data_IF_384240993313
#
_entry.id   IF_384240993313
#
_cell.length_a   1.000
_cell.length_b   1.000
_cell.length_c   1.000
_cell.angle_alpha   90.00
_cell.angle_beta   90.00
_cell.angle_gamma   90.00
#
_symmetry.space_group_name_H-M   'P 1'
#
loop_
_entity.id
_entity.type
_entity.pdbx_description
1 polymer ?
#
# COMPACT_ATOMS: atom_id res chain seq x y z
N UNK A 1 17.67 -14.73 33.44
CA UNK A 1 16.48 -14.34 32.62
C UNK A 1 16.60 -14.19 31.62
N UNK A 2 16.19 -15.16 30.45
CA UNK A 2 15.86 -15.31 28.89
C UNK A 2 15.27 -14.27 28.40
N UNK A 3 15.52 -12.95 28.18
CA UNK A 3 14.87 -11.74 27.55
C UNK A 3 14.00 -12.60 26.22
N UNK A 4 12.75 -12.72 26.52
CA UNK A 4 11.52 -13.30 26.50
C UNK A 4 11.62 -12.15 24.47
N UNK A 5 12.74 -12.37 23.74
CA UNK A 5 12.43 -12.00 22.59
C UNK A 5 11.02 -11.99 21.98
N UNK A 6 9.94 -10.53 21.53
CA UNK A 6 8.74 -11.14 20.95
C UNK A 6 8.54 -11.59 20.49
N UNK A 7 7.37 -12.73 19.96
CA UNK A 7 6.99 -14.18 19.07
C UNK A 7 7.06 -13.16 18.15
N UNK A 8 7.60 -13.23 16.81
CA UNK A 8 7.26 -12.47 15.94
C UNK A 8 5.88 -13.33 14.89
N UNK A 9 5.33 -12.40 14.74
CA UNK A 9 3.72 -12.35 14.22
C UNK A 9 3.54 -12.87 13.12
N UNK A 10 3.89 -14.47 12.82
CA UNK A 10 3.70 -14.87 11.35
C UNK A 10 2.32 -14.42 10.62
N UNK A 11 1.33 -13.92 11.21
CA UNK A 11 0.25 -13.65 10.45
C UNK A 11 0.61 -12.74 9.75
N UNK A 12 0.75 -11.74 10.73
CA UNK A 12 1.14 -9.74 10.03
C UNK A 12 2.20 -10.42 8.82
N UNK A 13 3.50 -10.88 8.95
CA UNK A 13 4.19 -11.31 7.80
C UNK A 13 3.33 -11.88 6.24
N UNK A 14 2.63 -12.73 6.65
CA UNK A 14 1.71 -13.54 5.90
C UNK A 14 0.97 -12.57 4.96
N UNK A 15 -0.06 -11.33 5.83
CA UNK A 15 -0.81 -10.64 5.03
C UNK A 15 0.31 -9.71 4.46
N UNK A 16 1.24 -9.35 4.89
CA UNK A 16 2.43 -8.07 3.87
C UNK A 16 2.93 -9.04 2.77
N UNK A 17 2.85 -10.47 3.01
CA UNK A 17 3.21 -11.50 1.51
C UNK A 17 2.18 -11.51 0.59
N UNK A 18 0.86 -11.68 1.42
CA UNK A 18 -0.57 -11.27 0.26
C UNK A 18 -0.50 -10.44 -0.13
N UNK A 19 -0.49 -9.15 0.13
CA UNK A 19 -0.47 -7.51 -0.32
C UNK A 19 0.92 -7.15 -1.37
N UNK A 20 1.91 -7.61 -0.90
CA UNK A 20 2.75 -7.57 -1.90
C UNK A 20 2.39 -8.69 -3.30
N UNK A 21 2.20 -9.64 -3.35
CA UNK A 21 2.00 -10.58 -4.30
C UNK A 21 0.66 -10.13 -5.09
N UNK A 22 -0.25 -9.75 -4.49
CA UNK A 22 -1.04 -8.87 -5.00
C UNK A 22 -0.86 -7.51 -5.54
N UNK A 23 0.26 -6.64 -5.49
CA UNK A 23 0.44 -6.17 -6.01
C UNK A 23 1.41 -5.66 -7.13
N UNK A 24 2.43 -6.93 -7.64
CA UNK A 24 2.98 -7.52 -8.33
C UNK A 24 1.70 -8.15 -9.32
N UNK A 25 0.80 -8.73 -8.81
CA UNK A 25 -0.26 -9.46 -9.71
C UNK A 25 -0.97 -8.00 -10.85
N UNK A 26 -1.62 -7.09 -9.62
CA UNK A 26 -2.40 -6.33 -10.56
C UNK A 26 -1.64 -5.35 -11.33
N UNK A 27 -0.50 -4.98 -10.93
CA UNK A 27 0.19 -3.80 -11.57
C UNK A 27 0.84 -5.13 -13.05
N UNK A 28 1.28 -5.96 -12.99
CA UNK A 28 1.38 -6.83 -14.11
C UNK A 28 0.56 -7.17 -15.03
N UNK A 29 -0.30 -6.93 -15.57
CA UNK A 29 -0.80 -7.85 -16.73
C UNK A 29 -0.24 -7.96 -18.12
N UNK A 30 -0.60 -8.76 -18.41
CA UNK A 30 -0.20 -9.16 -19.98
C UNK A 30 -0.53 -7.75 -20.89
N UNK A 31 -1.89 -7.43 -20.30
CA UNK A 31 -2.41 -6.92 -21.53
C UNK A 31 -3.72 -6.05 -20.65
N UNK A 32 -3.61 -4.65 -20.35
CA UNK A 32 -4.46 -3.84 -19.87
C UNK A 32 -5.67 -3.44 -20.22
N UNK A 33 -5.92 -4.28 -22.09
CA UNK A 33 -7.31 -3.92 -22.80
C UNK A 33 -7.77 -5.44 -22.55
N UNK A 34 -7.34 -6.68 -21.79
CA UNK A 34 -7.89 -7.73 -21.41
C UNK A 34 -7.53 -8.05 -19.96
N UNK A 35 -8.03 -7.15 -19.10
CA UNK A 35 -8.09 -7.38 -17.48
C UNK A 35 -9.58 -8.18 -17.08
N UNK A 36 -9.40 -9.08 -16.23
CA UNK A 36 -10.48 -9.37 -15.65
C UNK A 36 -10.94 -7.86 -14.77
N UNK A 37 -12.49 -7.72 -14.29
CA UNK A 37 -13.18 -6.38 -14.09
C UNK A 37 -12.81 -7.05 -12.40
N UNK A 38 -12.09 -8.10 -11.58
CA UNK A 38 -11.94 -7.99 -10.06
C UNK A 38 -10.85 -7.69 -10.10
N UNK A 39 -9.68 -7.87 -11.27
CA UNK A 39 -8.54 -7.36 -11.12
C UNK A 39 -8.35 -5.61 -12.01
N UNK A 40 -9.25 -5.29 -11.92
CA UNK A 40 -9.38 -3.65 -12.68
C UNK A 40 -9.43 -3.13 -11.20
N UNK A 41 -8.81 -1.56 -11.04
CA UNK A 41 -9.31 -0.87 -9.96
C UNK A 41 -10.73 -0.32 -10.93
N UNK A 42 -11.80 0.01 -9.64
CA UNK A 42 -12.70 1.24 -9.93
C UNK A 42 -12.42 2.35 -10.45
N UNK A 43 -13.28 2.82 -11.59
CA UNK A 43 -13.16 3.82 -12.98
C UNK A 43 -12.75 4.62 -11.64
N UNK A 44 -13.81 5.52 -11.14
CA UNK A 44 -13.93 6.55 -10.34
C UNK A 44 -13.98 6.36 -8.83
N UNK A 45 -15.53 6.41 -8.22
CA UNK A 45 -16.09 6.25 -7.16
C UNK A 45 -16.32 4.16 -7.51
N UNK A 46 -16.01 3.48 -6.27
CA UNK A 46 -16.21 2.59 -5.95
C UNK A 46 -14.92 1.57 -5.07
N UNK A 47 -14.92 0.12 -4.91
CA UNK A 47 -14.12 -0.49 -4.44
C UNK A 47 -14.09 -1.84 -4.91
N UNK A 48 -12.97 -2.21 -5.87
CA UNK A 48 -12.34 -3.61 -6.32
C UNK A 48 -11.69 -3.87 -5.54
N UNK A 49 -11.40 -5.85 -5.27
CA UNK A 49 -10.66 -6.27 -4.94
C UNK A 49 -9.05 -5.38 -4.62
N UNK A 50 -8.82 -5.27 -6.15
CA UNK A 50 -7.39 -4.78 -6.81
C UNK A 50 -7.21 -3.11 -5.68
N UNK A 51 -8.24 -2.33 -5.49
CA UNK A 51 -8.23 -1.36 -4.40
C UNK A 51 -7.81 -1.61 -3.13
N UNK A 52 -7.74 -2.97 -2.80
CA UNK A 52 -7.62 -2.98 -1.21
C UNK A 52 -5.84 -3.28 -1.23
N UNK A 53 -5.13 -3.56 -2.21
CA UNK A 53 -4.23 -3.99 -2.23
C UNK A 53 -2.69 -3.27 -1.26
N UNK A 54 -3.02 -2.02 -1.44
CA UNK A 54 -2.16 -0.90 -1.53
C UNK A 54 -2.48 -0.30 0.23
N UNK A 55 -3.64 -0.02 -0.02
CA UNK A 55 -4.28 0.32 1.59
C UNK A 55 -4.34 -0.44 2.83
N UNK A 56 -4.13 -2.02 2.15
CA UNK A 56 -3.80 -3.30 3.03
C UNK A 56 -2.40 -2.68 3.55
N UNK A 57 -1.31 -2.65 2.82
CA UNK A 57 0.26 -2.73 2.92
C UNK A 57 0.01 -1.43 4.08
N UNK A 58 -0.38 -0.23 3.35
CA UNK A 58 -0.26 0.92 4.60
C UNK A 58 -0.92 0.49 5.43
N UNK A 59 -1.75 0.35 6.29
CA UNK A 59 -2.32 -0.07 7.46
C UNK A 59 -1.16 -1.34 8.18
N UNK A 60 -0.36 -2.43 7.31
CA UNK A 60 0.37 -3.35 7.74
C UNK A 60 1.68 -2.25 7.80
N UNK A 61 1.79 -1.24 7.34
CA UNK A 61 3.29 -0.30 7.37
C UNK A 61 2.90 0.11 8.87
N UNK A 62 1.69 1.22 9.18
CA UNK A 62 1.21 1.48 10.38
C UNK A 62 1.32 0.65 11.38
N UNK A 63 1.03 -0.75 11.77
CA UNK A 63 1.52 -1.76 12.64
C UNK A 63 3.06 -2.16 12.86
N UNK A 64 3.71 -2.13 11.76
CA UNK A 64 5.26 -2.48 11.46
C UNK A 64 5.66 -1.15 12.32
N UNK A 65 5.69 -0.34 11.86
CA UNK A 65 6.14 1.07 12.60
C UNK A 65 5.63 1.21 14.12
N UNK A 66 4.78 1.17 14.69
CA UNK A 66 4.30 0.49 15.87
C UNK A 66 5.23 -0.55 16.55
N UNK A 67 5.48 -1.42 15.57
CA UNK A 67 6.66 -2.15 16.01
C UNK A 67 7.64 -1.83 16.97
N UNK A 68 8.28 -1.35 15.27
CA UNK A 68 9.60 -1.01 15.67
C UNK A 68 9.78 0.40 16.20
N UNK A 69 8.92 1.31 16.60
CA UNK A 69 9.36 2.81 17.19
C UNK A 69 9.08 1.97 19.27
N UNK A 70 8.03 1.17 19.80
CA UNK A 70 8.06 0.34 20.81
C UNK A 70 9.64 0.16 20.94
N UNK A 71 10.56 -0.51 20.81
CA UNK A 71 11.71 -0.70 20.95
C UNK A 71 12.27 0.50 21.47
N UNK A 72 12.74 1.81 21.07
CA UNK A 72 12.68 3.05 21.39
C UNK A 72 12.01 3.58 22.27
N UNK A 73 10.81 3.24 22.83
CA UNK A 73 10.22 3.43 24.13
C UNK A 73 8.45 4.61 23.48
N UNK A 74 9.12 4.66 22.42
CA UNK A 74 8.61 6.30 21.90
C UNK A 74 8.47 7.58 22.07
N UNK A 75 9.92 7.29 22.46
CA UNK A 75 10.54 8.45 23.08
C UNK A 75 11.32 9.34 21.56
N UNK A 76 11.14 10.86 21.86
CA UNK A 76 11.81 11.50 21.08
C UNK A 76 13.08 11.30 21.42
N UNK A 77 14.83 11.24 20.62
CA UNK A 77 15.49 11.34 20.61
C UNK A 77 16.40 11.84 19.38
N UNK A 78 17.48 11.97 19.09
CA UNK A 78 17.58 12.46 17.83
C UNK A 78 18.36 11.46 17.21
N UNK A 79 18.74 10.33 17.78
CA UNK A 79 18.90 8.66 17.27
C UNK A 79 17.72 8.29 16.57
N UNK A 80 16.53 8.52 17.52
CA UNK A 80 15.24 8.24 16.68
C UNK A 80 14.91 8.81 15.18
N UNK A 81 14.88 9.95 15.54
CA UNK A 81 14.28 10.89 14.25
C UNK A 81 15.69 10.23 13.51
N UNK A 82 16.87 10.69 13.51
CA UNK A 82 17.93 10.03 12.57
C UNK A 82 17.28 8.86 11.78
N UNK A 83 16.78 8.39 12.56
CA UNK A 83 16.30 6.52 11.71
C UNK A 83 15.18 6.84 11.12
N UNK A 84 13.94 7.82 11.73
CA UNK A 84 12.79 8.45 10.89
C UNK A 84 12.57 8.35 9.97
N UNK A 85 13.63 9.99 9.66
CA UNK A 85 14.10 10.78 8.59
C UNK A 85 14.82 9.80 7.48
N UNK A 86 16.17 9.19 8.05
CA UNK A 86 16.91 8.44 6.75
C UNK A 86 15.92 7.09 6.19
N UNK A 87 14.98 6.53 6.71
CA UNK A 87 14.39 5.67 6.38
C UNK A 87 13.13 6.56 5.47
N UNK A 88 12.36 7.30 5.79
CA UNK A 88 11.47 8.41 5.18
C UNK A 88 12.46 9.03 3.95
N UNK A 89 13.58 9.67 3.89
CA UNK A 89 14.31 9.99 2.69
C UNK A 89 14.62 8.37 1.77
N UNK A 90 15.18 7.55 2.26
CA UNK A 90 15.74 6.69 1.51
C UNK A 90 14.47 5.78 0.36
N UNK A 91 13.42 5.77 1.25
CA UNK A 91 11.79 4.81 0.49
C UNK A 91 11.49 6.09 -0.57
N UNK A 92 11.69 7.52 -0.37
CA UNK A 92 11.22 8.70 -1.26
C UNK A 92 11.83 8.78 -2.45
N UNK A 93 13.08 8.63 -1.94
CA UNK A 93 14.15 8.65 -2.98
C UNK A 93 14.27 7.34 -3.82
N UNK A 94 14.07 6.14 -3.59
CA UNK A 94 13.64 4.87 -3.85
C UNK A 94 12.49 4.96 -5.65
N UNK A 95 11.64 6.04 -5.12
CA UNK A 95 10.43 6.06 -5.65
C UNK A 95 10.44 7.20 -6.59
N UNK A 96 11.54 7.99 -6.75
CA UNK A 96 11.96 9.26 -7.40
C UNK A 96 12.78 8.13 -8.82
N UNK A 97 13.50 7.45 -8.51
CA UNK A 97 14.74 6.86 -8.88
C UNK A 97 13.64 5.88 -9.68
N UNK A 98 12.97 5.01 -9.22
CA UNK A 98 11.92 4.53 -10.25
C UNK A 98 10.85 5.05 -10.92
N UNK A 99 10.54 6.29 -10.79
CA UNK A 99 9.78 7.03 -12.26
C UNK A 99 10.86 7.54 -12.76
N UNK A 100 11.88 8.13 -12.14
CA UNK A 100 13.15 8.41 -13.53
C UNK A 100 12.96 7.28 -14.81
N UNK A 101 14.03 5.87 -13.64
CA UNK A 101 14.00 4.79 -14.72
C UNK A 101 12.79 4.87 -15.62
N UNK A 102 11.43 4.57 -15.03
CA UNK A 102 10.01 4.13 -16.08
C UNK A 102 10.35 5.18 -17.02
N UNK A 103 10.40 6.68 -16.73
CA UNK A 103 10.23 7.81 -17.77
C UNK A 103 11.31 7.65 -19.15
N UNK A 104 12.38 7.65 -18.48
CA UNK A 104 13.69 7.34 -19.17
C UNK A 104 14.44 6.69 -19.91
N UNK A 105 13.84 4.98 -19.64
CA UNK A 105 13.81 4.08 -20.83
C UNK A 105 12.74 4.00 -21.93
N UNK A 106 11.82 4.54 -21.75
CA UNK A 106 10.83 4.66 -22.56
C UNK A 106 10.71 5.83 -23.65
N UNK A 107 11.58 7.04 -23.03
CA UNK A 107 11.75 8.03 -24.08
C UNK A 107 13.17 8.37 -25.03
N UNK A 108 13.91 7.01 -24.54
CA UNK A 108 15.40 7.05 -24.82
C UNK A 108 16.48 8.11 -24.00
N UNK A 109 15.99 9.10 -22.61
CA UNK A 109 16.62 10.23 -22.54
C UNK A 109 16.50 10.37 -21.06
N UNK A 110 16.96 10.65 -20.67
CA UNK A 110 17.19 11.74 -19.30
C UNK A 110 16.21 12.64 -18.88
N UNK A 111 15.03 11.94 -18.81
CA UNK A 111 13.92 13.19 -18.40
C UNK A 111 13.31 13.73 -17.45
N UNK A 112 13.85 14.92 -16.71
CA UNK A 112 14.11 15.59 -15.35
C UNK A 112 13.03 16.46 -15.49
N UNK A 113 11.78 16.95 -16.81
CA UNK A 113 11.22 18.17 -17.05
C UNK A 113 9.65 17.70 -17.22
N UNK A 114 9.73 16.23 -17.00
CA UNK A 114 8.09 15.69 -16.96
C UNK A 114 8.46 14.34 -15.68
N UNK A 115 9.45 14.60 -14.99
CA UNK A 115 9.44 13.49 -14.08
C UNK A 115 8.28 13.80 -12.86
N UNK A 116 7.28 12.63 -12.86
CA UNK A 116 6.44 12.53 -11.26
C UNK A 116 7.19 12.44 -10.53
N UNK A 117 7.03 13.49 -9.38
CA UNK A 117 7.63 13.67 -7.92
C UNK A 117 6.92 12.54 -6.87
N UNK A 118 5.58 12.46 -7.28
CA UNK A 118 4.76 11.70 -5.89
C UNK A 118 4.45 10.19 -7.25
N UNK A 119 3.77 9.28 -5.83
CA UNK A 119 3.66 7.53 -6.51
C UNK A 119 3.92 7.07 -5.39
N UNK A 120 3.42 5.51 -5.38
CA UNK A 120 3.14 4.64 -4.48
C UNK A 120 4.47 4.76 -3.43
N UNK A 121 6.04 4.65 -3.40
CA UNK A 121 6.79 4.61 -2.60
C UNK A 121 6.79 6.23 -2.03
N UNK A 122 6.63 7.18 -2.52
CA UNK A 122 6.39 8.63 -1.94
C UNK A 122 5.45 8.83 -0.73
N UNK A 123 4.09 8.35 -1.21
CA UNK A 123 3.22 8.01 -0.45
C UNK A 123 3.85 7.07 1.07
N UNK A 124 4.15 6.07 0.57
CA UNK A 124 4.40 5.04 1.83
C UNK A 124 5.55 5.66 2.44
N UNK A 125 6.75 6.67 1.70
CA UNK A 125 7.43 7.69 2.69
C UNK A 125 6.92 8.33 3.67
N UNK A 126 6.23 9.21 3.14
CA UNK A 126 5.44 10.27 3.57
C UNK A 126 4.50 9.59 5.04
N UNK A 127 3.87 8.90 4.62
CA UNK A 127 2.73 7.97 5.74
C UNK A 127 3.79 7.21 7.06
N UNK A 128 4.74 6.66 6.77
CA UNK A 128 5.67 6.30 7.59
C UNK A 128 6.33 7.42 8.19
N UNK A 129 6.53 8.32 7.82
CA UNK A 129 7.38 9.58 8.19
C UNK A 129 6.35 10.11 8.97
N UNK A 130 5.29 10.73 8.67
CA UNK A 130 4.54 11.49 9.49
C UNK A 130 4.14 10.96 10.21
N UNK A 131 3.56 9.61 10.38
CA UNK A 131 2.88 8.65 11.20
C UNK A 131 4.08 8.53 12.02
N UNK A 132 5.22 8.22 11.94
CA UNK A 132 6.40 7.93 13.01
C UNK A 132 6.62 9.20 13.51
N UNK A 133 6.72 10.84 13.42
CA UNK A 133 6.74 11.67 14.21
C UNK A 133 5.83 12.14 15.00
N UNK A 134 4.46 12.07 14.82
CA UNK A 134 3.93 11.87 15.02
C UNK A 134 3.76 10.99 16.89
N UNK A 135 3.75 9.72 16.31
CA UNK A 135 4.01 8.22 17.55
C UNK A 135 5.30 9.43 18.19
N UNK A 136 6.07 9.58 18.23
CA UNK A 136 7.35 10.22 19.27
C UNK A 136 6.98 11.72 20.22
N UNK A 137 6.07 12.55 19.43
CA UNK A 137 5.83 13.63 19.90
C UNK A 137 4.55 13.96 20.57
N UNK A 138 3.23 12.53 19.98
CA UNK A 138 1.76 12.78 20.29
C UNK A 138 1.59 11.76 21.47
N UNK A 139 0.80 11.54 22.10
CA UNK A 139 0.34 10.59 23.14
C UNK A 139 -0.21 10.08 21.91
N UNK A 140 -0.24 8.60 22.42
CA UNK A 140 -1.19 7.70 21.23
C UNK A 140 -2.75 7.57 21.16
N UNK A 141 -3.19 7.94 23.18
CA UNK A 141 -4.70 8.57 22.92
C UNK A 141 -5.24 9.24 22.05
N UNK A 142 -4.64 10.20 21.80
CA UNK A 142 -5.39 11.26 20.48
C UNK A 142 -5.26 10.33 19.18
N UNK A 143 -4.69 9.60 18.90
CA UNK A 143 -4.32 9.32 17.54
C UNK A 143 -5.92 9.22 17.41
N UNK A 144 -6.87 8.70 17.56
CA UNK A 144 -8.50 8.54 17.02
C UNK A 144 -8.80 10.01 16.87
N UNK A 145 -8.45 10.76 17.84
CA UNK A 145 -8.78 12.45 17.49
C UNK A 145 -8.57 12.96 16.05
N UNK A 146 -7.41 12.91 15.92
CA UNK A 146 -6.19 13.02 15.11
C UNK A 146 -7.19 12.80 13.80
N UNK A 147 -7.20 11.78 13.58
CA UNK A 147 -7.71 10.81 12.82
C UNK A 147 -8.94 11.34 12.41
N UNK A 148 -9.75 11.04 13.42
CA UNK A 148 -10.80 11.76 13.08
C UNK A 148 -11.33 13.15 12.24
N UNK A 149 -10.43 14.04 13.31
CA UNK A 149 -10.28 15.69 12.35
C UNK A 149 -9.74 15.41 11.52
N UNK A 150 -8.86 14.88 11.10
CA UNK A 150 -8.18 15.59 9.85
C UNK A 150 -9.27 14.83 8.36
N UNK A 151 -9.97 13.54 8.90
CA UNK A 151 -10.72 13.44 8.03
C UNK A 151 -12.44 13.33 7.66
N UNK A 152 -12.39 14.53 8.96
CA UNK A 152 -13.57 15.04 8.65
C UNK A 152 -13.32 16.69 7.94
N UNK A 153 -11.95 16.97 8.29
CA UNK A 153 -11.80 18.18 7.46
C UNK A 153 -11.41 18.07 6.30
N UNK A 154 -10.46 16.81 5.84
CA UNK A 154 -10.69 16.21 4.44
C UNK A 154 -12.42 15.94 3.58
N UNK A 155 -13.09 15.35 4.39
CA UNK A 155 -14.34 15.56 3.97
C UNK A 155 -14.71 16.69 3.13
N UNK A 156 -14.68 17.74 4.06
CA UNK A 156 -15.17 19.15 3.48
C UNK A 156 -14.45 19.54 2.69
N UNK A 157 -13.08 19.62 2.48
CA UNK A 157 -12.17 20.04 1.42
C UNK A 157 -13.26 18.94 -0.02
N UNK A 158 -13.10 18.07 -0.11
CA UNK A 158 -13.89 17.17 -1.52
C UNK A 158 -15.08 18.00 -1.57
N UNK A 159 -15.97 17.62 -0.44
CA UNK A 159 -17.46 17.83 -0.87
C UNK A 159 -17.90 19.73 -1.49
N UNK A 160 -16.75 20.48 -0.53
CA UNK A 160 -16.94 22.26 -0.80
C UNK A 160 -15.99 22.05 -2.27
N UNK A 161 -15.32 21.52 -2.78
CA UNK A 161 -14.06 21.24 -4.30
C UNK A 161 -14.81 20.52 -5.19
N UNK A 162 -15.85 19.72 -5.36
CA UNK A 162 -15.96 19.18 -6.41
C UNK A 162 -15.10 17.34 -6.18
N UNK A 163 -14.51 17.43 -5.43
CA UNK A 163 -13.76 16.13 -4.83
C UNK A 163 -14.44 14.99 -5.24
N UNK A 164 -15.55 14.84 -5.95
CA UNK A 164 -16.20 13.44 -6.10
C UNK A 164 -16.45 13.19 -7.38
N UNK A 165 -15.88 13.89 -8.27
CA UNK A 165 -16.39 14.03 -9.53
C UNK A 165 -14.87 14.10 -10.31
N UNK A 166 -14.73 13.02 -11.31
CA UNK A 166 -13.41 13.32 -12.04
C UNK A 166 -13.62 14.00 -13.04
N UNK A 167 -12.77 15.49 -12.79
CA UNK A 167 -13.20 16.66 -13.33
C UNK A 167 -11.93 17.58 -13.40
N UNK A 168 -11.76 18.73 -14.06
CA UNK A 168 -10.92 20.03 -13.94
C UNK A 168 -10.95 20.31 -12.70
N UNK A 169 -12.20 20.57 -12.54
CA UNK A 169 -12.60 21.50 -10.74
C UNK A 169 -12.16 20.77 -9.89
N UNK A 170 -11.82 19.68 -9.86
CA UNK A 170 -12.08 18.27 -8.78
C UNK A 170 -10.79 19.08 -7.71
N UNK A 171 -11.23 19.36 -6.26
CA UNK A 171 -10.00 20.15 -5.57
C UNK A 171 -8.64 19.65 -5.40
N UNK A 172 -8.81 18.23 -5.58
CA UNK A 172 -7.84 17.12 -5.61
C UNK A 172 -6.32 17.57 -6.68
N UNK A 173 -7.19 17.28 -7.64
CA UNK A 173 -6.53 17.75 -8.95
C UNK A 173 -6.00 19.35 -9.72
N UNK A 174 -6.63 20.19 -9.01
CA UNK A 174 -6.50 21.90 -8.95
C UNK A 174 -5.17 21.73 -8.13
N UNK A 175 -5.46 21.65 -6.37
CA UNK A 175 -4.13 21.57 -5.77
C UNK A 175 -3.08 20.83 -5.89
N UNK A 176 -3.02 19.76 -6.39
CA UNK A 176 -1.79 19.50 -6.92
C UNK A 176 -1.53 19.46 -8.53
N UNK A 177 -1.94 19.93 -9.08
CA UNK A 177 -1.69 21.00 -10.66
C UNK A 177 -0.64 22.36 -9.99
N UNK A 178 -1.10 22.88 -8.57
CA UNK A 178 -0.71 24.24 -8.27
C UNK A 178 0.49 23.82 -7.48
N UNK A 179 0.62 22.83 -6.78
CA UNK A 179 1.49 22.72 -6.09
C UNK A 179 2.79 21.95 -6.58
N UNK A 180 2.79 21.50 -7.39
CA UNK A 180 3.48 20.07 -8.67
C UNK A 180 3.62 20.35 -10.05
N UNK A 181 2.69 21.16 -10.41
CA UNK A 181 2.86 21.53 -12.02
C UNK A 181 2.17 20.36 -13.01
N UNK A 182 1.82 19.88 -14.23
CA UNK A 182 0.79 19.02 -15.06
C UNK A 182 1.93 18.55 -15.24
N UNK A 183 3.42 18.29 -15.45
CA UNK A 183 4.20 17.89 -16.12
C UNK A 183 4.69 17.32 -15.09
N UNK A 184 4.60 17.25 -13.59
CA UNK A 184 5.00 16.78 -12.66
C UNK A 184 4.09 15.39 -11.86
N UNK A 185 3.00 15.04 -12.76
CA UNK A 185 2.15 14.25 -12.35
C UNK A 185 1.82 13.20 -12.98
N UNK A 186 0.87 12.33 -12.65
CA UNK A 186 0.02 11.26 -13.24
C UNK A 186 -0.81 11.83 -14.09
N UNK A 187 -1.23 11.18 -15.49
CA UNK A 187 -2.25 11.88 -16.06
C UNK A 187 -3.30 10.78 -16.26
N UNK A 188 -4.07 10.78 -15.89
CA UNK A 188 -5.72 9.76 -15.83
C UNK A 188 -6.38 10.39 -17.35
N UNK A 189 -6.54 9.68 -17.94
CA UNK A 189 -7.63 9.62 -18.80
C UNK A 189 -7.10 10.98 -19.78
N UNK A 190 -5.86 11.77 -20.00
CA UNK A 190 -5.38 12.83 -20.58
C UNK A 190 -5.31 13.84 -19.51
N UNK A 191 -5.91 13.57 -18.64
CA UNK A 191 -6.04 14.75 -17.36
C UNK A 191 -5.15 14.47 -16.53
N UNK A 192 -4.91 15.82 -16.12
CA UNK A 192 -3.39 15.85 -14.79
C UNK A 192 -4.28 15.56 -13.18
N UNK A 193 -4.31 14.20 -13.12
CA UNK A 193 -4.99 13.75 -12.50
C UNK A 193 -4.03 12.53 -11.25
N UNK A 194 -3.64 13.07 -10.31
CA UNK A 194 -2.23 11.94 -9.53
C UNK A 194 -3.25 11.82 -8.40
N UNK A 195 -3.42 10.01 -8.76
CA UNK A 195 -4.25 8.86 -7.39
C UNK A 195 -2.85 9.17 -6.16
N UNK A 196 -1.85 9.44 -6.34
CA UNK A 196 -1.24 9.44 -5.21
C UNK A 196 -0.41 11.16 -4.90
N UNK A 197 -0.90 12.11 -5.44
CA UNK A 197 -0.79 13.04 -5.47
C UNK A 197 -0.59 13.72 -4.01
N UNK A 198 -0.26 15.32 -3.63
CA UNK A 198 0.27 15.82 -2.13
C UNK A 198 -1.48 15.75 -1.92
N UNK A 199 -2.15 16.14 -2.05
CA UNK A 199 -3.60 17.02 -0.78
C UNK A 199 -4.09 15.39 -0.13
N UNK A 200 -4.20 14.15 -1.49
CA UNK A 200 -4.73 12.78 -0.92
C UNK A 200 -4.12 11.97 -0.46
N UNK A 201 -2.64 12.74 0.20
CA UNK A 201 -1.90 12.01 1.06
C UNK A 201 -1.84 12.61 2.47
N UNK A 202 -2.74 13.43 2.22
CA UNK A 202 -3.48 14.23 3.88
C UNK A 202 -4.13 12.45 4.36
N UNK A 203 -5.26 12.29 3.91
CA UNK A 203 -6.09 10.74 4.56
C UNK A 203 -5.19 9.77 4.92
N UNK A 204 -4.47 9.83 3.79
CA UNK A 204 -3.62 8.04 3.25
C UNK A 204 -2.49 8.33 4.87
N UNK A 205 -2.06 9.43 4.95
CA UNK A 205 -1.08 9.61 6.61
C UNK A 205 -2.43 8.96 7.39
N UNK A 206 -3.66 9.26 7.40
CA UNK A 206 -4.47 9.16 8.66
C UNK A 206 -4.64 7.45 8.33
N UNK A 207 -4.86 7.12 7.27
CA UNK A 207 -4.39 5.32 7.26
C UNK A 207 -3.50 4.66 7.56
N UNK A 208 -2.34 4.99 7.74
CA UNK A 208 -1.46 4.38 8.65
C UNK A 208 -1.25 4.80 9.79
N UNK A 209 -2.31 5.80 10.56
CA UNK A 209 -2.35 6.09 11.94
C UNK A 209 -3.29 4.99 12.27
N UNK A 210 -4.28 4.95 11.64
CA UNK A 210 -5.19 3.20 11.72
C UNK A 210 -4.12 2.24 12.38
N UNK A 211 -3.73 1.96 10.97
CA UNK A 211 -2.72 0.66 11.33
C UNK A 211 -1.95 1.07 12.65
N UNK A 212 -1.28 1.60 12.64
CA UNK A 212 -0.59 1.99 14.04
C UNK A 212 -1.28 2.04 15.49
N UNK A 213 -2.41 2.22 15.45
CA UNK A 213 -3.34 2.08 16.67
C UNK A 213 -3.39 0.77 17.07
N UNK A 214 -4.46 0.49 15.62
CA UNK A 214 -4.22 -1.58 15.18
C UNK A 214 -3.04 -2.49 16.16
N UNK A 215 -2.19 -1.82 15.44
CA UNK A 215 -0.23 -2.40 16.26
C UNK A 215 -0.71 -2.35 18.13
N UNK A 216 -0.82 -1.00 18.52
CA UNK A 216 -1.47 -0.63 19.95
C UNK A 216 -2.00 -1.56 20.75
N UNK A 217 -3.64 -1.79 19.92
CA UNK A 217 -4.25 -2.67 20.67
C UNK A 217 -3.96 -4.39 20.14
N UNK A 218 -2.63 -4.66 19.46
CA UNK A 218 -2.48 -5.62 19.25
C UNK A 218 -1.29 -6.41 20.35
N UNK A 219 -0.39 -5.37 20.53
CA UNK A 219 0.48 -5.67 21.63
C UNK A 219 0.07 -5.08 22.70
N UNK A 220 -1.26 -4.39 23.67
CA UNK A 220 -1.48 -4.74 24.54
C UNK A 220 -2.17 -5.55 24.72
N UNK A 221 -3.24 -7.28 23.91
CA UNK A 221 -3.94 -7.72 24.09
C UNK A 221 -3.18 -8.87 24.80
N UNK A 222 -3.71 -9.84 25.94
CA UNK A 222 -2.76 -10.90 26.99
C UNK A 222 -2.79 -11.96 26.01
N UNK A 223 -3.48 -12.03 24.80
CA UNK A 223 -3.64 -13.61 24.20
C UNK A 223 -3.84 -13.24 22.95
N UNK A 224 -3.67 -14.03 22.14
CA UNK A 224 -4.58 -13.96 20.73
C UNK A 224 -6.32 -14.12 20.63
N UNK A 225 -6.66 -15.15 21.39
CA UNK A 225 -7.90 -14.32 21.68
C UNK A 225 -8.63 -12.78 21.56
N UNK A 226 -7.59 -12.65 23.03
CA UNK A 226 -8.22 -10.68 23.11
C UNK A 226 -7.95 -10.31 21.57
N UNK A 227 -6.39 -10.63 21.16
CA UNK A 227 -6.02 -9.78 19.68
C UNK A 227 -7.56 -10.20 18.32
N UNK A 228 -7.71 -11.16 18.83
CA UNK A 228 -8.47 -11.60 17.66
C UNK A 228 -10.22 -10.41 17.75
N UNK A 229 -10.46 -10.72 18.97
CA UNK A 229 -11.29 -9.72 19.46
C UNK A 229 -11.43 -8.47 19.10
N UNK A 230 -10.24 -7.97 19.49
CA UNK A 230 -9.97 -6.53 19.28
C UNK A 230 -10.11 -5.96 17.42
N UNK A 231 -9.06 -6.95 17.41
CA UNK A 231 -9.38 -6.40 15.83
C UNK A 231 -10.59 -6.35 14.98
N UNK A 232 -11.06 -7.69 15.01
CA UNK A 232 -12.34 -8.04 14.55
C UNK A 232 -13.36 -7.06 15.17
N UNK A 233 -13.23 -6.64 16.15
CA UNK A 233 -14.35 -5.11 16.76
C UNK A 233 -14.10 -4.36 15.99
N UNK A 234 -12.93 -3.57 16.10
CA UNK A 234 -12.63 -2.21 14.98
C UNK A 234 -13.12 -2.56 13.31
N UNK A 235 -12.48 -4.09 13.14
CA UNK A 235 -12.66 -4.27 11.56
C UNK A 235 -13.87 -4.03 11.44
N UNK A 236 -14.74 -4.52 12.05
CA UNK A 236 -16.58 -4.60 12.19
C UNK A 236 -17.13 -3.09 12.04
N UNK A 237 -16.77 -2.20 13.20
CA UNK A 237 -16.62 -1.22 13.47
C UNK A 237 -16.37 -0.14 11.92
N UNK A 238 -15.24 -0.12 11.59
CA UNK A 238 -14.86 0.57 10.90
C UNK A 238 -15.56 0.47 9.26
N UNK A 239 -15.70 -0.96 8.89
CA UNK A 239 -16.39 -1.43 7.91
C UNK A 239 -17.67 -0.90 7.64
N UNK A 240 -18.61 -1.63 8.45
CA UNK A 240 -19.76 -0.89 8.65
C UNK A 240 -20.14 1.01 8.80
N UNK A 241 -19.39 1.30 9.45
CA UNK A 241 -19.11 2.80 9.40
C UNK A 241 -18.66 3.59 7.86
N UNK A 242 -18.28 2.61 7.59
CA UNK A 242 -17.55 3.41 5.88
C UNK A 242 -18.93 2.99 4.92
N UNK A 243 -19.18 2.09 4.82
CA UNK A 243 -19.97 1.71 4.21
C UNK A 243 -21.36 2.97 4.59
N UNK A 244 -22.04 2.59 5.81
CA UNK A 244 -22.84 3.49 5.43
C UNK A 244 -22.97 5.07 5.53
N UNK A 245 -21.50 5.63 5.41
CA UNK A 245 -20.86 7.22 5.37
C UNK A 245 -20.96 6.85 3.78
N UNK A 246 -20.80 5.98 3.01
CA UNK A 246 -20.85 5.93 1.39
C UNK A 246 -21.71 6.45 0.63
N UNK A 247 -23.16 6.77 1.57
CA UNK A 247 -23.84 7.48 1.06
C UNK A 247 -23.97 8.59 0.63
N UNK A 248 -22.97 9.51 1.37
CA UNK A 248 -22.59 10.80 1.69
C UNK A 248 -21.42 11.09 1.15
N UNK A 249 -20.36 10.00 1.29
CA UNK A 249 -19.12 10.46 0.77
C UNK A 249 -18.53 8.94 -0.04
N UNK A 250 -18.43 9.43 -0.90
CA UNK A 250 -18.43 7.93 -1.94
C UNK A 250 -17.05 7.36 -1.94
N UNK A 251 -17.11 5.51 -2.15
CA UNK A 251 -15.85 5.16 -1.27
C UNK A 251 -14.82 5.44 -2.54
N UNK A 252 -13.72 5.91 -2.40
CA UNK A 252 -12.84 6.50 -4.11
C UNK A 252 -11.45 6.39 -3.53
N UNK A 253 -10.71 5.69 -4.03
CA UNK A 253 -9.28 5.34 -4.09
C UNK A 253 -8.51 6.47 -4.79
N UNK A 254 -9.04 7.12 -5.93
CA UNK A 254 -8.29 7.93 -6.54
C UNK A 254 -7.86 9.55 -5.60
N UNK A 255 -9.10 9.75 -5.17
CA UNK A 255 -8.96 10.78 -3.77
C UNK A 255 -8.82 10.55 -2.69
N UNK A 256 -8.35 9.44 -2.33
CA UNK A 256 -8.58 8.59 -0.93
C UNK A 256 -9.24 9.03 0.17
N UNK A 257 -10.90 8.67 -0.38
CA UNK A 257 -11.95 9.74 0.56
C UNK A 257 -11.84 8.80 1.64
N UNK A 258 -12.68 9.59 2.65
CA UNK A 258 -12.50 9.38 4.21
C UNK A 258 -12.83 7.96 4.04
N UNK A 259 -14.29 7.97 3.64
CA UNK A 259 -14.65 6.32 3.60
C UNK A 259 -13.91 5.07 2.85
N UNK A 260 -13.00 5.55 2.19
CA UNK A 260 -11.93 4.50 1.72
C UNK A 260 -10.95 4.09 2.80
N UNK A 261 -10.49 4.72 3.17
CA UNK A 261 -9.44 4.76 4.53
C UNK A 261 -10.13 3.83 5.35
N UNK A 262 -11.63 4.46 6.01
CA UNK A 262 -12.23 3.89 6.82
C UNK A 262 -12.61 2.01 6.74
N UNK A 263 -12.96 1.90 5.60
CA UNK A 263 -13.86 0.92 4.68
C UNK A 263 -12.52 0.01 4.85
N UNK A 264 -11.20 0.31 4.21
CA UNK A 264 -10.25 -0.62 3.91
C UNK A 264 -9.50 -0.81 4.82
N UNK A 265 -9.45 0.07 6.12
CA UNK A 265 -8.51 -0.13 7.33
C UNK A 265 -9.72 -1.33 8.40
N UNK A 266 -10.92 -0.82 7.99
CA UNK A 266 -11.55 -2.33 8.65
C UNK A 266 -11.86 -3.51 8.13
N UNK A 267 -11.58 -3.69 6.89
CA UNK A 267 -11.14 -5.17 6.13
C UNK A 267 -10.43 -5.68 6.36
N UNK A 268 -8.81 -4.67 6.63
CA UNK A 268 -7.98 -5.02 6.99
C UNK A 268 -7.39 -5.54 8.17
N UNK A 269 -8.11 -5.12 9.15
CA UNK A 269 -8.16 -5.27 10.47
C UNK A 269 -8.79 -6.27 10.72
N UNK A 270 -9.72 -7.04 10.07
CA UNK A 270 -10.95 -8.27 10.24
C UNK A 270 -9.96 -9.15 9.39
N UNK A 271 -9.51 -9.36 8.35
CA UNK A 271 -8.46 -9.86 7.47
C UNK A 271 -7.23 -10.42 8.75
N UNK A 272 -6.81 -9.62 8.87
CA UNK A 272 -5.64 -9.72 9.75
C UNK A 272 -6.03 -10.64 11.35
N UNK A 273 -7.14 -10.94 11.82
CA UNK A 273 -7.80 -11.24 12.85
C UNK A 273 -8.10 -12.52 12.49
N UNK A 274 -8.55 -12.84 11.23
CA UNK A 274 -8.96 -14.24 10.78
C UNK A 274 -7.45 -14.81 10.17
N UNK A 275 -6.47 -13.96 9.64
CA UNK A 275 -5.21 -15.18 9.33
C UNK A 275 -4.93 -15.23 10.81
N UNK A 276 -4.56 -14.62 11.98
CA UNK A 276 -4.03 -14.82 13.65
C UNK A 276 -5.10 -16.15 13.69
N UNK A 277 -6.10 -16.15 13.40
CA UNK A 277 -6.69 -17.30 13.78
C UNK A 277 -6.44 -18.32 12.76
N UNK A 278 -6.23 -18.52 12.05
CA UNK A 278 -6.33 -19.70 10.83
C UNK A 278 -4.13 -20.43 11.51
N UNK A 279 -3.87 -19.19 11.38
CA UNK A 279 -2.21 -19.53 11.52
C UNK A 279 -1.75 -19.46 12.71
N UNK A 280 -2.00 -18.75 13.98
CA UNK A 280 -1.47 -18.82 15.12
C UNK A 280 -2.14 -19.38 16.16
N UNK A 281 -3.24 -19.45 15.56
CA UNK A 281 -4.95 -20.17 16.71
C UNK A 281 -4.76 -22.17 16.52
N UNK A 282 -5.17 -21.93 14.81
CA UNK A 282 -5.42 -23.34 14.79
C UNK A 282 -4.27 -24.05 13.50
N UNK A 283 -3.35 -23.21 13.41
CA UNK A 283 -1.43 -23.81 13.11
C UNK A 283 -1.42 -24.11 11.21
N UNK A 284 -2.68 -23.66 10.62
CA UNK A 284 -2.74 -23.65 9.49
C UNK A 284 -1.76 -23.15 8.72
N UNK A 285 0.11 -24.14 9.00
CA UNK A 285 0.59 -23.15 7.91
C UNK A 285 1.28 -23.85 6.82
N UNK A 286 1.12 -24.85 6.00
CA UNK A 286 1.49 -25.15 5.15
C UNK A 286 1.69 -24.58 3.99
N UNK A 287 0.37 -23.57 3.54
CA UNK A 287 0.79 -22.68 2.60
C UNK A 287 1.12 -20.95 2.92
N UNK A 288 1.51 -21.36 4.38
CA UNK A 288 2.65 -19.58 4.86
C UNK A 288 3.90 -19.09 3.79
N UNK A 289 4.64 -20.67 3.15
CA UNK A 289 5.62 -20.55 3.08
C UNK A 289 5.89 -19.46 1.95
N UNK A 290 4.95 -19.66 1.02
CA UNK A 290 4.61 -19.16 -0.36
C UNK A 290 5.00 -17.54 -0.33
N UNK A 291 3.68 -16.84 0.96
CA UNK A 291 3.43 -15.54 0.94
C UNK A 291 4.51 -15.05 2.01
N UNK A 292 4.92 -15.86 3.22
CA UNK A 292 6.05 -15.72 3.99
C UNK A 292 7.65 -14.92 3.29
N UNK A 293 8.07 -15.59 1.96
CA UNK A 293 8.72 -15.17 1.81
C UNK A 293 8.93 -13.90 1.16
N UNK A 294 7.72 -13.25 0.33
CA UNK A 294 7.24 -11.77 -0.02
C UNK A 294 7.42 -11.17 1.38
N UNK A 295 6.61 -11.62 2.15
CA UNK A 295 6.56 -10.76 3.38
C UNK A 295 7.96 -10.26 3.90
N UNK A 296 8.87 -10.66 4.25
CA UNK A 296 10.43 -11.00 5.15
C UNK A 296 11.19 -9.61 4.16
N UNK A 297 10.54 -9.94 2.95
CA UNK A 297 11.38 -8.72 2.03
C UNK A 297 10.84 -7.83 1.01
N UNK A 298 9.44 -7.20 1.26
CA UNK A 298 8.91 -6.60 0.73
C UNK A 298 8.85 -5.55 -0.12
N UNK A 299 10.26 -4.64 0.83
CA UNK A 299 10.32 -3.18 -0.60
C UNK A 299 11.20 -3.79 -1.09
N UNK A 300 12.28 -4.68 -0.81
CA UNK A 300 13.46 -5.47 -1.92
C UNK A 300 12.62 -6.22 -3.37
N UNK A 301 11.36 -6.50 -3.51
CA UNK A 301 10.99 -7.60 -3.91
C UNK A 301 9.79 -6.47 -5.15
N UNK A 302 9.66 -5.41 -4.33
CA UNK A 302 8.83 -4.24 -5.22
C UNK A 302 9.17 -3.90 -6.23
N UNK A 303 10.53 -3.52 -5.49
CA UNK A 303 11.03 -2.71 -6.21
C UNK A 303 12.34 -3.61 -7.06
N UNK A 304 12.25 -4.33 -7.19
CA UNK A 304 12.20 -5.70 -8.31
C UNK A 304 11.64 -5.76 -9.60
N UNK A 305 10.13 -5.70 -8.96
CA UNK A 305 9.48 -6.28 -9.57
C UNK A 305 8.74 -5.13 -10.96
N UNK A 306 8.87 -3.22 -10.15
CA UNK A 306 8.69 -2.45 -11.00
C UNK A 306 9.73 -2.55 -12.24
N UNK A 307 11.27 -2.47 -11.62
CA UNK A 307 12.49 -2.64 -12.69
C UNK A 307 12.52 -3.39 -14.12
N UNK A 308 11.99 -4.80 -13.31
CA UNK A 308 11.89 -6.00 -14.22
C UNK A 308 10.75 -5.61 -14.99
N UNK A 309 9.38 -5.38 -14.74
CA UNK A 309 8.33 -4.70 -15.30
C UNK A 309 8.53 -4.05 -16.43
N UNK A 310 9.76 -2.54 -16.04
CA UNK A 310 10.11 -1.54 -16.58
C UNK A 310 10.86 -2.30 -18.09
N UNK A 311 11.51 -2.94 -17.53
CA UNK A 311 12.73 -3.80 -18.80
C UNK A 311 12.32 -4.62 -19.77
N UNK A 312 11.29 -5.44 -19.05
CA UNK A 312 10.31 -6.75 -19.59
C UNK A 312 9.64 -5.48 -20.93
N UNK A 313 8.63 -4.72 -20.16
CA UNK A 313 8.58 -3.61 -21.35
C UNK A 313 8.90 -3.11 -22.62
N UNK A 314 10.08 -2.26 -22.01
CA UNK A 314 11.05 -1.69 -22.93
C UNK A 314 11.90 -2.85 -24.01
N UNK A 315 11.82 -4.05 -23.73
CA UNK A 315 12.53 -4.72 -24.10
C UNK A 315 11.22 -5.25 -25.58
N UNK A 316 9.99 -5.30 -24.94
CA UNK A 316 9.36 -5.95 -26.33
C UNK A 316 9.08 -7.50 -25.72
N UNK A 317 9.68 -7.96 -24.38
CA UNK A 317 9.70 -9.34 -24.30
C UNK A 317 8.06 -10.04 -23.30
N UNK A 318 7.27 -8.67 -22.59
CA UNK A 318 5.93 -8.79 -22.46
C UNK A 318 5.43 -8.86 -22.89
N UNK A 319 5.77 -8.10 -24.41
CA UNK A 319 4.46 -8.49 -25.54
C UNK A 319 4.14 -9.56 -26.22
N UNK A 320 5.90 -10.05 -26.31
CA UNK A 320 6.31 -10.48 -27.43
C UNK A 320 5.68 -12.20 -26.44
N UNK A 321 5.81 -12.32 -25.37
CA UNK A 321 5.25 -13.77 -24.29
C UNK A 321 3.36 -13.38 -24.36
N UNK A 322 3.13 -12.55 -23.51
CA UNK A 322 1.71 -12.33 -23.90
C UNK A 322 0.93 -13.14 -25.43
N UNK A 323 1.47 -12.06 -26.15
CA UNK A 323 0.72 -12.51 -27.60
C UNK A 323 0.92 -13.35 -28.42
N UNK A 324 2.53 -13.83 -28.58
CA UNK A 324 2.45 -14.96 -29.18
C UNK A 324 2.56 -16.29 -28.48
N UNK A 325 2.59 -16.52 -27.51
CA UNK A 325 2.62 -18.00 -26.50
C UNK A 325 1.32 -18.14 -25.39
N UNK A 326 1.01 -16.68 -24.66
CA UNK A 326 -0.25 -17.23 -24.31
C UNK A 326 -1.27 -16.74 -24.54
N UNK A 327 -1.50 -15.99 -25.86
CA UNK A 327 -2.73 -15.77 -26.27
C UNK A 327 -3.22 -16.27 -27.66
N UNK A 328 -2.17 -17.38 -27.77
CA UNK A 328 -2.43 -18.06 -29.00
C UNK A 328 -3.01 -19.62 -28.67
N UNK A 329 -2.76 -19.74 -26.98
CA UNK A 329 -2.99 -21.27 -26.70
C UNK A 329 -4.22 -20.63 -25.55
N UNK A 330 -4.10 -19.51 -24.86
CA UNK A 330 -5.57 -19.20 -23.91
C UNK A 330 -6.58 -18.57 -24.06
N UNK A 331 -6.17 -17.70 -25.26
CA UNK A 331 -6.90 -16.63 -25.38
C UNK A 331 -6.57 -15.14 -24.59
N UNK A 332 -7.13 -13.92 -25.31
CA UNK A 332 -6.91 -12.72 -24.41
C UNK A 332 -7.07 -12.52 -22.85
N UNK A 333 -8.29 -12.38 -22.05
CA UNK A 333 -8.76 -12.27 -20.60
C UNK A 333 -7.52 -13.90 -20.33
N UNK A 334 -7.39 -15.06 -20.17
CA UNK A 334 -7.19 -15.89 -19.60
C UNK A 334 -4.96 -16.03 -19.95
N UNK A 335 -4.92 -15.42 -20.76
CA UNK A 335 -3.63 -15.12 -21.59
C UNK A 335 -2.76 -14.15 -20.77
N UNK A 336 -3.59 -12.74 -20.54
CA UNK A 336 -3.24 -11.97 -19.68
C UNK A 336 -2.89 -11.96 -18.14
N UNK A 337 -3.90 -13.07 -17.67
CA UNK A 337 -3.79 -13.59 -16.18
C UNK A 337 -2.72 -14.27 -16.31
N UNK A 338 -2.56 -15.35 -16.72
CA UNK A 338 -1.73 -16.25 -17.04
C UNK A 338 -0.34 -15.82 -16.94
N UNK A 339 -0.25 -14.52 -17.59
CA UNK A 339 0.87 -13.55 -17.63
C UNK A 339 1.78 -13.39 -16.17
N UNK A 340 0.17 -12.35 -16.02
CA UNK A 340 0.67 -11.78 -14.58
C UNK A 340 1.03 -13.06 -13.09
N UNK A 341 0.31 -14.11 -13.48
CA UNK A 341 0.55 -15.31 -12.28
C UNK A 341 2.18 -15.97 -12.51
N UNK A 342 3.04 -15.84 -14.42
CA UNK A 342 3.73 -16.60 -14.25
C UNK A 342 4.80 -15.26 -13.92
N UNK A 343 4.67 -14.06 -14.00
CA UNK A 343 5.48 -13.16 -13.46
C UNK A 343 5.43 -13.11 -12.02
N UNK A 344 4.58 -13.31 -10.79
CA UNK A 344 4.30 -13.30 -9.70
C UNK A 344 5.44 -14.43 -9.01
N UNK A 345 5.30 -15.75 -10.10
CA UNK A 345 5.95 -16.99 -9.85
C UNK A 345 7.57 -16.80 -10.32
N UNK A 346 7.57 -15.74 -11.21
CA UNK A 346 8.66 -15.71 -11.40
C UNK A 346 9.90 -14.86 -10.31
N UNK A 347 8.65 -13.37 -9.81
CA UNK A 347 9.46 -12.87 -8.86
C UNK A 347 9.11 -13.61 -7.12
N UNK A 348 8.53 -14.53 -7.16
CA UNK A 348 8.38 -15.54 -5.93
C UNK A 348 9.98 -16.36 -5.69
N UNK A 349 10.14 -16.70 -7.06
CA UNK A 349 11.52 -17.67 -7.19
C UNK A 349 12.60 -16.50 -6.66
N UNK A 350 12.82 -15.80 -7.02
CA UNK A 350 14.07 -14.71 -6.38
C UNK A 350 14.08 -14.22 -4.98
N UNK A 351 12.62 -14.44 -4.71
CA UNK A 351 12.65 -13.56 -3.22
C UNK A 351 12.74 -14.85 -2.38
N UNK A 352 12.48 -16.30 -2.78
CA UNK A 352 12.10 -17.45 -1.85
C UNK A 352 13.80 -17.90 -2.09
N UNK A 353 14.78 -17.98 -2.74
CA UNK A 353 16.08 -17.89 -2.45
C UNK A 353 16.60 -16.95 -1.41
N UNK A 354 16.27 -15.77 -1.64
CA UNK A 354 16.70 -14.65 -0.41
C UNK A 354 16.21 -15.14 1.14
N UNK A 355 14.88 -15.74 1.12
CA UNK A 355 14.17 -16.31 2.20
C UNK A 355 14.81 -17.68 2.87
N UNK A 356 15.19 -18.83 2.01
CA UNK A 356 16.07 -19.79 2.12
C UNK A 356 17.26 -19.59 2.51
N UNK A 357 18.04 -18.46 2.09
CA UNK A 357 19.68 -18.00 2.53
C UNK A 357 19.50 -17.02 3.65
N UNK A 358 18.28 -16.87 4.57
CA UNK A 358 18.05 -15.83 5.69
C UNK A 358 19.14 -14.39 5.05
N UNK A 359 18.78 -14.41 4.43
CA UNK A 359 19.14 -12.75 3.47
C UNK A 359 17.84 -11.87 3.42
N UNK A 360 17.98 -11.08 4.54
CA UNK A 360 16.84 -9.87 4.43
C UNK A 360 17.13 -8.51 4.28
N UNK A 361 16.90 -7.43 3.21
CA UNK A 361 17.21 -6.33 2.68
C UNK A 361 16.31 -5.73 4.19
N UNK A 362 16.86 -4.94 4.56
CA UNK A 362 16.43 -3.76 5.64
C UNK A 362 17.33 -2.77 4.99
N UNK A 363 16.53 -1.21 5.41
CA UNK A 363 16.47 0.04 4.68
C UNK A 363 16.14 0.83 6.37
#
# INVERSE_FOLDING_TARGET
MTANTPKRLLALDILRGITIAGMILVNNPGSWGHVYTPLEHAAFNGLTPTDLVFPFFMFIMGISTYISLRKYNFTYSHATLRKIVKRTVVIFCIGLFLNLLAKSVFTHHLNFEELRYLGVMQRLAIGYGVTSLVAITVKHKYFPAIILVTLAVYFLLLAMGDGFNLSATNIVARFDVWALGTSHMYHDGGMAFDPEGLLSTLPAVCHVMVGFYCGKLLFSAKDNDEKIQRLFLVGTILTFAGFLLSYGCPINKKVWSPTFVITTCGLASSFLALLIWIIDIKGYQGWCVFFRSFGVNPLFIYVFAEIMGILLGATGASVFIYEKVLVTVLGNYPGSLAYALLYVLFCWSIVHILYKKGIYVKI
#
